data_IF_235595843594
#
_entry.id   IF_235595843594
#
_cell.length_a   1.000
_cell.length_b   1.000
_cell.length_c   1.000
_cell.angle_alpha   90.00
_cell.angle_beta   90.00
_cell.angle_gamma   90.00
#
_symmetry.space_group_name_H-M   'P 1'
#
loop_
_entity.id
_entity.type
_entity.pdbx_description
1 polymer ?
#
# COMPACT_ATOMS: atom_id res chain seq x y z
N UNK A 1 -24.35 -2.54 3.36
CA UNK A 1 -22.79 -2.39 2.53
C UNK A 1 -21.66 -3.59 4.05
N UNK A 2 -22.17 -4.74 3.54
CA UNK A 2 -21.43 -5.54 4.56
C UNK A 2 -20.50 -5.43 5.44
N UNK A 3 -21.09 -5.48 6.40
CA UNK A 3 -19.66 -5.40 8.04
C UNK A 3 -18.93 -6.37 7.79
N UNK A 4 -19.50 -7.61 6.89
CA UNK A 4 -18.84 -9.00 6.68
C UNK A 4 -17.91 -8.65 5.94
N UNK A 5 -16.81 -9.30 5.88
CA UNK A 5 -15.37 -9.04 5.36
C UNK A 5 -15.76 -10.43 4.04
N UNK A 6 -15.94 -11.53 4.90
CA UNK A 6 -16.25 -12.89 4.51
C UNK A 6 -17.45 -12.98 3.30
N UNK A 7 -18.11 -12.63 3.16
CA UNK A 7 -19.23 -12.45 2.01
C UNK A 7 -19.44 -11.49 1.20
N UNK A 8 -17.87 -10.73 1.25
CA UNK A 8 -17.71 -9.62 0.08
C UNK A 8 -17.58 -9.76 -0.92
N UNK A 9 -17.63 -9.24 -1.93
CA UNK A 9 -16.78 -9.08 -2.99
C UNK A 9 -15.04 -9.13 -3.12
N UNK A 10 -14.76 -8.26 -2.19
CA UNK A 10 -13.52 -8.51 -2.07
C UNK A 10 -12.96 -9.88 -1.81
N UNK A 11 -13.17 -10.10 -1.43
CA UNK A 11 -12.78 -11.53 -0.54
C UNK A 11 -13.32 -12.79 -1.64
N UNK A 12 -14.58 -12.39 -1.94
CA UNK A 12 -14.71 -13.37 -3.20
C UNK A 12 -14.40 -13.32 -4.80
N UNK A 13 -13.75 -12.27 -5.08
CA UNK A 13 -13.36 -12.04 -6.12
C UNK A 13 -11.94 -11.14 -6.40
N UNK A 14 -11.61 -10.59 -5.40
CA UNK A 14 -10.02 -10.03 -5.73
C UNK A 14 -9.13 -10.87 -4.50
N UNK A 15 -9.38 -11.60 -3.93
CA UNK A 15 -8.26 -12.16 -3.91
C UNK A 15 -7.15 -13.07 -4.60
N UNK A 16 -5.88 -13.01 -4.42
CA UNK A 16 -5.27 -14.13 -5.67
C UNK A 16 -3.80 -14.54 -4.85
N UNK A 17 -3.83 -15.74 -5.29
CA UNK A 17 -2.12 -16.53 -5.01
C UNK A 17 -1.07 -15.25 -5.72
N UNK A 18 0.04 -15.32 -4.94
CA UNK A 18 1.10 -14.90 -5.94
C UNK A 18 1.51 -15.07 -7.35
N UNK A 19 1.38 -16.18 -7.57
CA UNK A 19 1.82 -16.91 -8.94
C UNK A 19 0.65 -16.65 -9.81
N UNK A 20 -0.94 -17.00 -9.13
CA UNK A 20 -1.99 -15.75 -10.01
C UNK A 20 -1.75 -14.53 -10.45
N UNK A 21 -1.23 -13.69 -9.66
CA UNK A 21 -0.88 -12.55 -9.83
C UNK A 21 0.23 -12.12 -10.68
N UNK A 22 1.49 -13.06 -10.48
CA UNK A 22 2.53 -13.59 -11.72
C UNK A 22 2.17 -13.83 -13.09
N UNK A 23 1.52 -15.24 -12.61
CA UNK A 23 0.91 -15.33 -14.13
C UNK A 23 -0.30 -14.26 -14.97
N UNK A 24 -0.94 -13.75 -14.53
CA UNK A 24 -1.66 -12.36 -14.70
C UNK A 24 -0.97 -11.55 -15.57
N UNK A 25 0.07 -10.92 -14.77
CA UNK A 25 0.79 -10.19 -15.13
C UNK A 25 1.82 -10.44 -16.67
N UNK A 26 2.33 -11.35 -16.41
CA UNK A 26 3.11 -12.18 -17.87
C UNK A 26 2.16 -12.60 -19.21
N UNK A 27 0.64 -12.97 -18.72
CA UNK A 27 0.10 -13.01 -19.93
C UNK A 27 -0.46 -11.40 -20.55
N UNK A 28 -0.64 -10.76 -20.04
CA UNK A 28 -0.85 -9.21 -20.20
C UNK A 28 0.36 -8.71 -20.73
N UNK A 29 1.91 -9.10 -20.55
CA UNK A 29 3.12 -8.57 -21.11
C UNK A 29 2.82 -9.50 -22.32
N UNK A 30 2.50 -10.55 -22.18
CA UNK A 30 3.28 -11.39 -23.54
C UNK A 30 1.66 -11.08 -24.53
N UNK A 31 0.74 -10.95 -24.73
CA UNK A 31 -0.36 -10.24 -25.50
C UNK A 31 0.31 -8.73 -26.16
N UNK A 32 1.02 -7.97 -25.11
CA UNK A 32 1.45 -7.03 -25.83
C UNK A 32 2.93 -6.46 -25.89
N UNK A 33 3.56 -7.95 -26.61
CA UNK A 33 4.90 -8.05 -26.37
C UNK A 33 5.82 -7.10 -26.99
N UNK A 34 4.87 -6.45 -28.20
CA UNK A 34 5.81 -5.50 -28.98
C UNK A 34 5.84 -4.20 -28.14
N UNK A 35 5.12 -3.54 -27.75
CA UNK A 35 4.62 -2.51 -26.92
C UNK A 35 5.89 -2.84 -25.42
N UNK A 36 5.78 -3.90 -25.01
CA UNK A 36 6.61 -3.95 -23.69
C UNK A 36 7.83 -4.06 -24.38
N UNK A 37 8.67 -4.81 -25.43
CA UNK A 37 9.29 -3.96 -25.99
C UNK A 37 10.29 -2.79 -26.36
N UNK A 38 9.75 -2.51 -27.10
CA UNK A 38 9.85 -0.80 -27.18
C UNK A 38 9.50 0.01 -26.09
N UNK A 39 9.28 -0.41 -24.88
CA UNK A 39 9.05 0.37 -23.71
C UNK A 39 9.13 -0.11 -22.67
N UNK A 40 10.85 -0.44 -21.95
CA UNK A 40 10.61 -1.14 -20.86
C UNK A 40 10.38 -0.50 -19.90
N UNK A 41 9.59 -1.11 -18.85
CA UNK A 41 9.34 -0.68 -17.78
C UNK A 41 9.89 -1.23 -16.34
N UNK A 42 10.39 -0.42 -15.54
CA UNK A 42 10.40 -1.03 -14.21
C UNK A 42 9.73 -2.09 -13.44
N UNK A 43 9.72 -2.90 -12.50
CA UNK A 43 9.23 -4.01 -11.62
C UNK A 43 7.96 -3.13 -11.14
N UNK A 44 7.21 -3.84 -10.93
CA UNK A 44 5.69 -3.24 -10.59
C UNK A 44 5.59 -2.86 -9.07
N UNK A 45 6.72 -3.48 -8.34
CA UNK A 45 6.83 -2.38 -6.80
C UNK A 45 7.25 -1.22 -7.54
N UNK A 46 8.25 -1.17 -7.76
CA UNK A 46 8.26 0.93 -8.48
C UNK A 46 7.15 1.11 -8.73
N UNK A 47 6.34 0.97 -9.67
CA UNK A 47 5.62 1.35 -10.09
C UNK A 47 4.68 2.12 -8.92
N UNK A 48 4.38 0.68 -8.13
CA UNK A 48 3.11 1.28 -7.14
C UNK A 48 3.86 2.36 -6.16
N UNK A 49 5.06 2.53 -5.98
CA UNK A 49 5.77 3.43 -5.41
C UNK A 49 5.55 4.57 -5.63
N UNK A 50 5.88 4.71 -7.00
CA UNK A 50 5.57 6.09 -8.02
C UNK A 50 4.23 6.36 -8.13
N UNK A 51 3.08 5.35 -8.38
CA UNK A 51 1.68 5.49 -8.35
C UNK A 51 1.46 6.21 -6.73
N UNK A 52 1.98 5.76 -5.59
CA UNK A 52 1.43 6.22 -4.11
C UNK A 52 1.94 7.20 -3.72
N UNK A 53 2.78 7.88 -4.19
CA UNK A 53 3.40 9.19 -4.09
C UNK A 53 2.99 10.22 -4.98
N UNK A 54 2.09 10.08 -6.31
CA UNK A 54 1.70 10.76 -7.08
C UNK A 54 0.14 10.90 -6.19
N UNK A 55 -0.72 9.40 -6.24
CA UNK A 55 -1.61 9.65 -5.02
C UNK A 55 -1.41 10.39 -3.75
N UNK A 56 -0.76 10.30 -3.17
CA UNK A 56 -0.53 11.38 -2.19
C UNK A 56 0.13 12.53 -1.95
N UNK A 57 0.36 13.08 -2.82
CA UNK A 57 0.64 14.45 -3.29
C UNK A 57 -0.80 15.47 -3.86
N UNK A 58 -1.64 14.14 -4.85
CA UNK A 58 -2.39 14.99 -5.13
C UNK A 58 -3.85 14.98 -3.79
N UNK A 59 -3.96 14.16 -3.02
CA UNK A 59 -4.88 13.90 -2.12
C UNK A 59 -4.36 14.92 -0.87
N UNK A 60 -2.85 15.23 -0.56
CA UNK A 60 -2.50 16.44 -0.16
C UNK A 60 -3.50 17.76 -0.62
N UNK A 61 -3.14 17.80 -1.25
CA UNK A 61 -3.40 19.19 -2.48
C UNK A 61 -5.24 19.48 -2.28
N UNK A 62 -6.07 18.12 -2.36
CA UNK A 62 -6.99 18.03 -2.48
C UNK A 62 -7.76 17.86 -0.85
N UNK A 63 -6.83 17.60 0.27
CA UNK A 63 -7.02 17.52 1.65
C UNK A 63 -7.85 16.26 1.78
N UNK A 64 -8.15 15.45 1.22
CA UNK A 64 -9.04 13.81 1.44
C UNK A 64 -8.40 12.90 2.53
N UNK A 65 -9.05 12.21 3.50
CA UNK A 65 -8.54 11.46 4.15
C UNK A 65 -8.16 10.17 3.74
N UNK A 66 -7.21 9.27 4.63
CA UNK A 66 -6.22 8.33 4.43
C UNK A 66 -7.35 7.11 3.94
N UNK A 67 -8.81 6.96 4.41
CA UNK A 67 -9.56 6.00 3.80
C UNK A 67 -9.81 6.03 2.33
N UNK A 68 -9.86 6.98 2.01
CA UNK A 68 -9.70 7.57 0.68
C UNK A 68 -9.11 7.08 -0.65
N UNK A 69 -7.32 7.90 -0.01
CA UNK A 69 -5.94 7.51 -0.37
C UNK A 69 -5.75 5.82 -0.52
N UNK A 70 -6.36 4.80 0.13
CA UNK A 70 -6.30 3.70 0.40
C UNK A 70 -6.98 3.31 -0.33
N UNK A 71 -8.21 3.65 -0.91
CA UNK A 71 -9.31 2.91 -1.71
C UNK A 71 -8.87 3.21 -2.83
N UNK A 72 -8.14 4.34 -3.13
CA UNK A 72 -7.46 4.61 -5.21
C UNK A 72 -6.65 4.00 -4.88
N UNK A 73 -5.40 3.91 -3.87
CA UNK A 73 -4.50 2.67 -4.51
C UNK A 73 -5.08 1.15 -4.90
N UNK A 74 -5.91 0.57 -4.63
CA UNK A 74 -6.57 -0.53 -4.39
C UNK A 74 -7.10 -0.65 -5.49
N UNK A 75 -7.75 0.47 -6.22
CA UNK A 75 -8.56 0.27 -7.36
C UNK A 75 -7.49 0.69 -8.86
N UNK A 76 -6.47 0.95 -8.43
CA UNK A 76 -5.08 1.22 -9.51
C UNK A 76 -4.48 -0.06 -9.69
N UNK A 77 -4.79 -0.89 -8.54
CA UNK A 77 -4.13 -2.32 -8.27
C UNK A 77 -4.87 -3.24 -9.28
N UNK A 78 -6.15 -2.88 -9.01
CA UNK A 78 -6.99 -3.93 -9.68
C UNK A 78 -7.60 -3.83 -10.77
N UNK A 79 -7.52 -2.25 -11.48
CA UNK A 79 -7.12 -2.08 -12.95
C UNK A 79 -6.17 -2.39 -13.90
N UNK A 80 -4.96 -2.43 -12.95
CA UNK A 80 -3.69 -2.90 -13.85
C UNK A 80 -3.36 -3.89 -14.21
N UNK A 81 -4.41 -5.21 -13.20
CA UNK A 81 -4.51 -6.44 -13.48
C UNK A 81 -4.96 -7.06 -14.78
N UNK A 82 -5.51 -6.14 -15.48
CA UNK A 82 -6.50 -6.39 -16.59
C UNK A 82 -6.78 -5.90 -17.61
N UNK A 83 -5.96 -4.65 -17.16
CA UNK A 83 -5.30 -3.72 -18.70
C UNK A 83 -3.63 -3.41 -18.20
N UNK A 84 -3.54 -3.36 -19.23
CA UNK A 84 -1.88 -3.17 -19.84
C UNK A 84 -1.38 -1.82 -19.88
N UNK A 85 -0.65 -1.20 -18.81
CA UNK A 85 -0.33 -0.25 -18.37
C UNK A 85 0.11 1.19 -19.34
N UNK A 86 0.59 0.40 -20.37
CA UNK A 86 1.12 1.23 -21.62
C UNK A 86 -0.32 1.84 -22.38
N UNK A 87 -1.43 1.02 -22.50
CA UNK A 87 -2.86 1.45 -22.98
C UNK A 87 -3.60 2.80 -22.44
N UNK A 88 -2.99 3.28 -21.45
CA UNK A 88 -3.57 4.16 -20.57
C UNK A 88 -2.46 5.11 -20.22
N UNK A 89 -2.97 6.16 -20.11
CA UNK A 89 -2.71 7.19 -19.04
C UNK A 89 -2.36 7.38 -17.63
N UNK A 90 -1.58 7.18 -17.12
CA UNK A 90 -1.36 6.54 -15.78
C UNK A 90 -2.23 7.78 -14.81
N UNK A 91 -1.67 9.16 -15.56
CA UNK A 91 -2.16 10.15 -14.15
C UNK A 91 -3.18 10.36 -14.38
N UNK A 92 -4.42 9.97 -15.92
CA UNK A 92 -5.50 9.88 -15.89
C UNK A 92 -6.18 9.25 -14.86
N UNK A 93 -5.66 7.78 -14.81
CA UNK A 93 -6.17 6.64 -13.87
C UNK A 93 -6.41 7.20 -12.55
N UNK A 94 -4.62 7.66 -11.93
CA UNK A 94 -4.57 8.17 -11.01
C UNK A 94 -5.78 9.18 -10.48
N UNK A 95 -5.92 10.54 -11.22
CA UNK A 95 -7.05 11.19 -10.85
C UNK A 95 -8.10 10.68 -10.61
N UNK A 96 -8.60 9.78 -11.55
CA UNK A 96 -9.74 9.29 -12.02
C UNK A 96 -10.04 8.06 -10.66
N UNK A 97 -9.36 7.47 -10.36
CA UNK A 97 -9.10 6.31 -9.10
C UNK A 97 -9.12 7.21 -7.54
N UNK A 98 -8.70 8.30 -7.46
CA UNK A 98 -9.10 9.27 -6.65
C UNK A 98 -10.36 10.22 -6.55
N UNK A 99 -10.55 10.29 -7.76
CA UNK A 99 -11.97 11.19 -7.70
C UNK A 99 -12.89 9.67 -7.08
N UNK A 100 -12.81 8.40 -7.88
CA UNK A 100 -14.14 7.65 -7.76
C UNK A 100 -14.37 7.16 -6.45
N UNK A 101 -12.69 6.69 -5.75
CA UNK A 101 -12.62 6.56 -4.48
C UNK A 101 -13.35 7.51 -3.17
N UNK A 102 -12.74 8.80 -3.50
CA UNK A 102 -13.42 10.17 -2.62
C UNK A 102 -15.01 9.93 -2.91
N UNK A 103 -16.03 9.32 -3.55
CA UNK A 103 -17.26 9.17 -4.03
C UNK A 103 -17.66 7.92 -2.91
N UNK A 104 -17.03 7.29 -3.09
CA UNK A 104 -17.44 6.02 -2.87
C UNK A 104 -17.15 5.72 -1.28
N UNK A 105 -16.41 6.91 -0.44
CA UNK A 105 -15.80 6.97 1.02
C UNK A 105 -16.40 7.89 1.47
N UNK A 106 -17.76 8.44 1.03
CA UNK A 106 -18.70 9.54 1.09
C UNK A 106 -17.63 10.53 1.75
N UNK A 107 -16.54 11.14 0.85
CA UNK A 107 -15.83 12.32 0.96
C UNK A 107 -15.60 13.00 -0.73
N UNK A 108 -16.64 13.26 -1.27
CA UNK A 108 -16.98 13.68 -2.43
C UNK A 108 -16.13 14.98 -2.68
N UNK A 109 -15.42 14.70 -4.08
CA UNK A 109 -14.81 15.94 -4.21
C UNK A 109 -15.53 16.06 -5.81
N UNK A 110 -15.70 17.71 -5.72
CA UNK A 110 -16.50 18.19 -7.48
C UNK A 110 -14.68 18.16 -8.13
N UNK A 111 -15.93 17.24 -9.83
CA UNK A 111 -14.74 16.70 -10.90
C UNK A 111 -13.79 17.86 -11.01
N UNK A 112 -14.36 19.11 -11.40
CA UNK A 112 -13.22 20.75 -11.96
C UNK A 112 -12.52 20.60 -10.95
N UNK A 113 -12.52 20.74 -9.53
CA UNK A 113 -11.45 20.70 -8.94
C UNK A 113 -10.67 19.66 -8.50
N UNK A 114 -10.71 18.28 -8.95
CA UNK A 114 -9.53 17.43 -8.97
C UNK A 114 -8.72 17.47 -10.05
N UNK A 115 -9.50 18.09 -11.89
CA UNK A 115 -9.12 18.11 -12.58
C UNK A 115 -8.06 19.30 -12.71
N UNK A 116 -8.64 20.68 -11.82
CA UNK A 116 -7.78 21.32 -11.60
C UNK A 116 -6.17 21.22 -10.86
N UNK A 117 -6.59 20.34 -9.74
CA UNK A 117 -5.36 20.10 -9.24
C UNK A 117 -4.55 19.52 -9.84
N UNK A 118 -4.78 18.25 -10.36
CA UNK A 118 -4.39 17.70 -10.92
C UNK A 118 -3.66 18.38 -12.31
N UNK A 119 -3.89 18.91 -13.12
CA UNK A 119 -3.06 19.75 -14.01
C UNK A 119 -2.17 20.60 -13.13
N UNK A 120 -2.77 21.54 -11.97
CA UNK A 120 -1.58 21.61 -11.38
C UNK A 120 -0.23 20.56 -11.09
N UNK A 121 -0.59 19.80 -10.74
CA UNK A 121 0.44 19.05 -10.04
C UNK A 121 1.01 17.97 -11.27
N UNK A 122 0.81 17.87 -12.38
CA UNK A 122 0.91 17.35 -14.05
C UNK A 122 1.03 18.04 -15.35
N UNK A 123 1.47 19.25 -14.88
CA UNK A 123 1.07 20.59 -15.89
C UNK A 123 1.82 19.72 -17.50
N UNK A 124 2.74 19.42 -17.78
CA UNK A 124 2.79 19.18 -19.43
C UNK A 124 2.70 17.29 -19.61
N UNK A 125 1.94 16.41 -18.47
CA UNK A 125 1.83 15.25 -18.66
C UNK A 125 0.48 14.57 -18.76
N UNK A 126 -0.04 15.28 -18.92
CA UNK A 126 -2.16 14.99 -19.47
C UNK A 126 -2.72 15.89 -19.68
N UNK A 127 -3.70 16.21 -20.68
CA UNK A 127 -4.51 16.87 -21.32
C UNK A 127 -5.86 16.04 -20.42
N UNK A 128 -5.90 16.76 -18.90
CA UNK A 128 -6.96 16.43 -18.22
C UNK A 128 -7.85 17.57 -18.66
N UNK A 129 -9.26 16.54 -18.90
CA UNK A 129 -10.59 17.28 -18.89
C UNK A 129 -11.62 16.58 -18.23
N UNK A 130 -12.89 17.30 -18.06
CA UNK A 130 -13.87 16.77 -17.13
C UNK A 130 -14.50 15.46 -17.88
N UNK A 131 -14.59 15.80 -19.25
CA UNK A 131 -14.92 14.40 -20.05
C UNK A 131 -13.93 13.61 -20.47
N UNK A 132 -12.93 13.32 -20.51
CA UNK A 132 -12.00 12.36 -20.00
C UNK A 132 -12.03 11.52 -19.08
N UNK A 133 -11.93 12.61 -17.51
CA UNK A 133 -11.86 12.14 -16.39
C UNK A 133 -13.38 11.13 -16.30
N UNK A 134 -14.68 11.69 -16.80
CA UNK A 134 -15.57 10.84 -16.70
C UNK A 134 -15.68 9.89 -17.94
N UNK A 135 -15.13 10.18 -18.76
CA UNK A 135 -15.12 8.29 -19.35
C UNK A 135 -14.38 7.53 -19.13
N UNK A 136 -13.11 7.80 -18.40
CA UNK A 136 -12.20 6.48 -17.50
C UNK A 136 -12.62 6.55 -16.25
N UNK A 137 -13.54 7.34 -15.82
CA UNK A 137 -14.40 6.58 -14.30
C UNK A 137 -15.32 5.50 -14.71
N UNK A 138 -15.81 5.74 -16.32
CA UNK A 138 -16.88 5.10 -16.74
C UNK A 138 -16.00 3.40 -16.90
N UNK A 139 -14.99 3.56 -17.35
CA UNK A 139 -14.12 2.14 -17.85
C UNK A 139 -13.31 1.47 -16.67
N UNK A 140 -12.88 2.64 -15.62
CA UNK A 140 -12.40 2.03 -14.21
C UNK A 140 -13.68 1.30 -13.60
N UNK A 141 -14.47 1.48 -13.39
CA UNK A 141 -15.96 0.81 -12.51
C UNK A 141 -16.45 -0.59 -13.63
N UNK A 142 -15.72 -0.85 -14.75
CA UNK A 142 -16.72 -1.39 -15.79
C UNK A 142 -15.62 -2.35 -15.10
N UNK A 143 -14.12 -2.61 -15.44
CA UNK A 143 -13.20 -3.26 -15.44
C UNK A 143 -12.54 -3.60 -13.96
N UNK A 144 -13.30 -3.09 -12.97
CA UNK A 144 -13.67 -3.70 -11.60
C UNK A 144 -14.85 -4.05 -11.51
N UNK A 145 -15.44 -4.64 -12.26
CA UNK A 145 -16.77 -5.26 -11.98
C UNK A 145 -17.72 -5.05 -10.99
N UNK A 146 -17.53 -3.49 -11.03
CA UNK A 146 -18.48 -2.73 -10.13
C UNK A 146 -18.18 -3.13 -8.24
N UNK A 147 -17.29 -3.81 -8.19
CA UNK A 147 -16.73 -3.94 -6.94
C UNK A 147 -15.99 -2.85 -6.00
N UNK A 148 -16.79 -1.94 -5.74
CA UNK A 148 -16.31 -0.48 -5.34
C UNK A 148 -15.63 -0.78 -4.12
N UNK A 149 -16.63 -1.46 -3.25
CA UNK A 149 -16.34 -1.44 -1.74
C UNK A 149 -15.11 -1.94 -0.89
N UNK A 150 -14.18 -1.29 -0.64
CA UNK A 150 -13.03 -1.95 -0.04
C UNK A 150 -12.80 -1.88 1.41
N UNK A 151 -12.57 -3.33 2.35
CA UNK A 151 -12.72 -3.37 3.63
C UNK A 151 -10.83 -2.87 3.65
N UNK A 152 -10.52 -1.96 4.92
CA UNK A 152 -9.35 -1.90 4.81
C UNK A 152 -8.91 -2.31 6.22
N UNK A 153 -7.14 -2.54 6.44
CA UNK A 153 -6.77 -2.93 7.82
C UNK A 153 -6.99 -1.98 9.09
N UNK A 154 -6.99 -0.64 8.75
CA UNK A 154 -7.00 0.61 9.73
C UNK A 154 -7.88 0.07 11.08
N UNK A 155 -9.47 -0.48 10.59
CA UNK A 155 -10.46 -0.91 11.40
C UNK A 155 -10.13 -1.71 12.44
N UNK A 156 -9.50 -2.61 11.77
CA UNK A 156 -8.90 -3.88 12.67
C UNK A 156 -7.92 -3.70 13.70
N UNK A 157 -6.68 -2.68 13.21
CA UNK A 157 -6.18 -2.18 13.92
C UNK A 157 -6.79 -1.06 15.17
N UNK A 158 -7.67 -0.28 14.71
CA UNK A 158 -8.22 0.46 16.19
C UNK A 158 -9.07 -0.58 16.82
N UNK A 159 -9.31 -1.63 16.58
CA UNK A 159 -10.47 -2.44 16.93
C UNK A 159 -9.12 -3.00 18.07
N UNK A 160 -7.98 -3.77 18.11
CA UNK A 160 -7.26 -4.36 18.32
C UNK A 160 -6.08 -3.55 19.43
N UNK A 161 -6.46 -2.08 19.37
CA UNK A 161 -5.48 -1.23 19.77
C UNK A 161 -5.61 -1.33 21.48
N UNK A 162 -7.16 -2.09 22.27
CA UNK A 162 -7.60 -1.86 23.47
C UNK A 162 -6.45 -3.23 24.29
N UNK A 163 -7.06 -4.52 22.84
CA UNK A 163 -6.79 -5.89 23.67
C UNK A 163 -5.22 -5.93 23.32
N UNK A 164 -4.40 -5.65 22.60
CA UNK A 164 -2.97 -5.87 22.60
C UNK A 164 -2.65 -4.80 23.50
N UNK A 165 -3.02 -3.64 23.96
CA UNK A 165 -2.32 -2.39 24.67
C UNK A 165 -1.51 -1.71 24.13
N UNK A 166 -1.75 -1.18 22.70
CA UNK A 166 -1.13 -0.96 22.17
C UNK A 166 -0.96 0.50 22.73
N UNK A 167 0.97 1.19 22.82
CA UNK A 167 0.74 2.68 22.98
C UNK A 167 1.21 3.43 21.71
N UNK A 168 0.35 4.79 21.87
CA UNK A 168 -0.28 5.94 21.20
C UNK A 168 0.81 6.09 20.07
N UNK A 169 2.57 5.68 20.43
CA UNK A 169 3.48 5.33 19.59
C UNK A 169 3.73 4.43 18.68
N UNK A 170 3.39 3.37 19.42
CA UNK A 170 2.97 1.97 18.49
C UNK A 170 2.07 1.92 17.59
N UNK A 171 0.53 2.42 17.99
CA UNK A 171 -0.20 2.67 16.78
C UNK A 171 0.04 3.29 15.74
N UNK A 172 0.32 4.73 16.27
CA UNK A 172 1.26 5.70 14.67
C UNK A 172 1.84 4.94 14.14
N UNK A 173 3.24 4.07 14.48
CA UNK A 173 3.83 2.99 13.79
C UNK A 173 3.36 2.08 13.02
N UNK A 174 2.69 1.56 13.85
CA UNK A 174 1.44 0.47 12.88
C UNK A 174 0.65 0.96 11.63
N UNK A 175 0.40 2.16 11.74
CA UNK A 175 -0.56 2.71 10.98
C UNK A 175 0.22 3.11 9.65
N UNK A 176 1.67 3.81 9.85
CA UNK A 176 2.56 3.66 9.37
C UNK A 176 3.01 2.71 8.17
N UNK A 177 3.29 1.79 8.93
CA UNK A 177 3.26 0.27 8.44
C UNK A 177 2.14 -0.19 7.50
N UNK A 178 1.21 0.00 8.01
CA UNK A 178 -0.33 0.04 6.92
C UNK A 178 -0.06 0.81 5.51
N UNK A 179 -0.26 1.81 5.80
CA UNK A 179 0.26 2.69 4.67
C UNK A 179 0.98 2.47 3.42
N UNK A 180 2.56 2.19 3.92
CA UNK A 180 2.99 1.03 3.40
C UNK A 180 3.00 0.20 2.76
N UNK A 181 2.36 -1.14 2.94
CA UNK A 181 1.56 -2.08 2.68
C UNK A 181 1.01 -1.77 1.36
N UNK A 182 0.41 -0.99 1.22
CA UNK A 182 -0.76 -0.09 -0.14
C UNK A 182 0.27 -0.55 -1.19
N UNK A 183 1.83 0.28 -1.01
CA UNK A 183 2.80 0.00 -2.43
C UNK A 183 3.07 -1.59 -2.68
N UNK A 184 2.84 -2.86 -2.00
CA UNK A 184 3.24 -3.88 -2.35
C UNK A 184 1.65 -4.16 -2.67
N UNK A 185 1.68 -5.82 -3.17
CA UNK A 185 0.58 -6.37 -3.91
C UNK A 185 -0.06 -7.21 -2.45
N UNK A 186 -0.05 -6.84 -1.09
CA UNK A 186 -0.79 -6.81 -0.17
C UNK A 186 -2.12 -7.00 0.09
N UNK A 187 -2.51 -5.84 -0.20
CA UNK A 187 -4.31 -5.79 -0.32
C UNK A 187 -4.70 -6.66 -1.56
N UNK A 188 -4.35 -6.99 -2.16
CA UNK A 188 -5.13 -8.44 -3.01
C UNK A 188 -4.65 -9.83 -2.92
N UNK A 189 -4.21 -9.98 -1.69
CA UNK A 189 -3.42 -11.48 -1.34
C UNK A 189 -3.66 -11.79 -0.49
N UNK A 190 -3.76 -11.04 1.03
CA UNK A 190 -4.57 -11.14 1.90
C UNK A 190 -5.02 -10.28 2.68
N UNK A 191 -6.79 -10.91 3.40
CA UNK A 191 -7.05 -9.94 4.31
C UNK A 191 -7.27 -9.22 4.97
N UNK A 192 -7.73 -8.18 4.83
CA UNK A 192 -7.32 -6.79 5.93
C UNK A 192 -6.40 -7.22 7.30
N UNK A 193 -7.25 -8.01 8.01
CA UNK A 193 -7.57 -7.97 9.48
C UNK A 193 -5.75 -8.97 9.40
N UNK A 194 -5.40 -10.05 8.31
CA UNK A 194 -3.80 -10.46 8.34
C UNK A 194 -3.42 -9.14 8.07
N UNK A 195 -2.98 -8.40 7.60
CA UNK A 195 -2.51 -7.19 7.22
C UNK A 195 -2.36 -6.72 8.72
N UNK A 196 -3.13 -5.96 9.05
CA UNK A 196 -3.01 -5.06 10.44
C UNK A 196 -2.39 -6.34 11.66
N UNK A 197 -2.58 -7.32 11.92
CA UNK A 197 -1.73 -8.23 12.34
C UNK A 197 0.07 -8.19 12.02
N UNK A 198 0.10 -8.08 11.18
CA UNK A 198 1.52 -8.08 10.57
C UNK A 198 2.26 -7.10 11.13
N UNK A 199 1.29 -6.19 10.52
CA UNK A 199 2.03 -4.07 11.24
C UNK A 199 1.92 -4.36 12.91
N UNK A 200 1.25 -4.63 13.18
CA UNK A 200 1.39 -4.86 14.89
C UNK A 200 2.56 -5.78 15.20
N UNK A 201 2.75 -6.85 15.06
CA UNK A 201 3.98 -7.79 14.77
C UNK A 201 5.43 -7.17 14.75
N UNK A 202 5.12 -5.83 13.56
CA UNK A 202 6.88 -5.72 13.27
C UNK A 202 6.96 -4.68 14.16
N UNK A 203 5.91 -3.62 14.39
CA UNK A 203 5.85 -2.63 15.17
C UNK A 203 6.36 -2.87 16.55
N UNK A 204 6.16 -3.94 17.39
CA UNK A 204 6.59 -4.94 18.46
C UNK A 204 7.55 -5.51 18.95
N UNK A 205 8.32 -5.69 17.25
CA UNK A 205 9.51 -6.42 16.90
C UNK A 205 10.62 -5.65 16.46
N UNK A 206 10.31 -4.34 15.56
CA UNK A 206 11.31 -3.46 15.46
C UNK A 206 11.58 -2.36 15.98
N UNK A 207 10.84 -1.66 17.30
CA UNK A 207 11.02 -0.87 18.18
C UNK A 207 12.37 -1.82 19.53
N UNK A 208 12.73 -2.85 19.81
CA UNK A 208 13.84 -3.47 20.52
C UNK A 208 14.71 -2.43 19.82
N UNK A 209 15.51 -1.55 18.68
CA UNK A 209 16.63 -1.40 18.29
C UNK A 209 16.12 0.44 18.30
N UNK A 210 15.80 0.86 18.40
CA UNK A 210 15.02 2.44 18.54
C UNK A 210 15.57 2.94 20.44
N UNK A 211 16.79 2.85 20.58
CA UNK A 211 16.81 3.47 21.84
C UNK A 211 16.28 4.96 22.53
N UNK A 212 15.94 4.69 23.57
CA UNK A 212 15.45 6.50 24.09
C UNK A 212 16.47 6.88 24.29
N UNK A 213 17.07 7.80 23.19
CA UNK A 213 17.99 8.74 22.93
C UNK A 213 18.31 9.73 22.10
N UNK A 214 17.76 9.10 21.05
CA UNK A 214 17.71 10.45 19.61
C UNK A 214 16.91 11.21 19.65
N UNK A 215 16.64 12.59 20.25
CA UNK A 215 15.82 13.62 20.22
C UNK A 215 16.01 14.39 18.94
N UNK A 216 15.75 14.47 17.74
CA UNK A 216 16.18 15.29 16.91
C UNK A 216 15.67 16.38 17.31
N UNK A 217 17.22 17.37 17.75
CA UNK A 217 17.38 18.32 18.36
C UNK A 217 16.73 19.40 17.72
N UNK A 218 16.09 20.56 17.93
CA UNK A 218 15.85 21.41 16.28
C UNK A 218 16.95 22.82 15.99
N UNK A 219 16.36 22.30 15.08
CA UNK A 219 17.59 23.29 13.79
C UNK A 219 16.15 24.13 13.00
N UNK A 220 15.98 25.17 12.71
CA UNK A 220 15.05 25.80 11.83
C UNK A 220 16.06 25.74 10.61
N UNK A 221 15.54 25.25 9.56
CA UNK A 221 15.61 25.81 8.14
C UNK A 221 14.87 24.92 7.18
N UNK A 222 14.05 25.75 6.13
CA UNK A 222 13.42 25.00 5.50
C UNK A 222 13.58 23.39 4.13
N UNK A 223 12.83 22.84 4.18
CA UNK A 223 13.19 21.72 3.12
C UNK A 223 12.26 20.26 3.62
N UNK A 224 10.92 19.99 3.36
CA UNK A 224 10.04 19.28 4.00
C UNK A 224 10.23 17.99 2.66
N UNK A 225 11.51 17.07 2.84
CA UNK A 225 11.27 15.61 2.14
C UNK A 225 10.72 14.92 3.13
N UNK A 226 9.33 14.36 2.90
CA UNK A 226 8.86 13.39 3.30
C UNK A 226 9.85 12.04 3.58
N UNK A 227 10.94 12.01 5.10
CA UNK A 227 11.99 10.46 4.89
C UNK A 227 11.04 9.98 6.40
N UNK A 228 10.25 8.77 5.60
CA UNK A 228 9.74 7.68 6.47
C UNK A 228 11.07 7.31 7.64
N UNK A 229 10.80 6.86 8.62
CA UNK A 229 11.82 6.34 9.87
C UNK A 229 12.29 5.55 8.58
N UNK A 230 13.33 5.18 8.53
CA UNK A 230 13.89 3.74 8.07
C UNK A 230 14.15 2.61 8.97
N UNK A 231 13.48 1.65 8.17
CA UNK A 231 13.61 0.02 9.04
C UNK A 231 14.60 -0.04 8.91
N UNK A 232 15.33 -0.73 10.36
CA UNK A 232 16.83 -0.76 10.23
C UNK A 232 16.99 -2.36 9.87
N UNK A 233 18.09 -2.70 9.28
CA UNK A 233 18.02 -4.30 8.63
C UNK A 233 17.09 -5.14 8.62
N UNK A 234 16.72 -5.46 7.78
CA UNK A 234 15.12 -6.33 7.29
C UNK A 234 15.79 -7.25 7.54
N UNK A 235 17.14 -8.15 7.52
CA UNK A 235 17.67 -9.41 8.08
C UNK A 235 17.48 -9.57 9.47
N UNK A 236 17.43 -8.76 10.27
CA UNK A 236 17.29 -8.75 11.68
C UNK A 236 15.81 -8.57 12.06
N UNK A 237 15.08 -8.01 11.56
CA UNK A 237 13.75 -7.62 11.79
C UNK A 237 12.78 -9.43 11.38
N UNK A 238 13.54 -9.79 10.57
CA UNK A 238 12.92 -11.56 10.02
C UNK A 238 13.34 -12.30 10.70
N UNK A 239 14.33 -12.16 11.05
CA UNK A 239 15.01 -13.19 12.08
C UNK A 239 14.67 -12.85 13.32
N UNK A 240 14.09 -11.92 13.85
CA UNK A 240 13.65 -11.88 15.37
C UNK A 240 11.45 -11.81 15.62
N UNK A 241 11.32 -11.38 14.13
CA UNK A 241 10.19 -11.71 13.62
C UNK A 241 9.90 -13.46 13.82
N UNK A 242 11.12 -14.32 12.94
CA UNK A 242 10.64 -15.95 12.96
C UNK A 242 10.91 -15.95 14.50
N UNK A 243 11.68 -15.61 15.25
CA UNK A 243 12.28 -16.06 16.71
C UNK A 243 10.98 -15.59 17.42
N UNK A 244 10.51 -14.65 17.66
CA UNK A 244 9.16 -14.44 18.47
C UNK A 244 8.15 -15.32 17.72
N UNK A 245 8.18 -15.63 16.80
CA UNK A 245 6.74 -16.49 16.13
C UNK A 245 7.27 -18.24 16.52
N UNK A 246 8.88 -18.51 16.29
CA UNK A 246 9.26 -19.75 16.91
C UNK A 246 9.62 -20.29 18.74
N UNK A 247 8.96 -19.06 19.46
CA UNK A 247 9.73 -19.18 20.81
C UNK A 247 8.69 -20.07 21.93
N UNK A 248 7.93 -20.95 21.06
CA UNK A 248 7.30 -21.47 22.17
C UNK A 248 7.96 -22.84 22.85
N UNK A 249 9.07 -22.84 22.72
CA UNK A 249 9.93 -24.17 23.52
C UNK A 249 11.04 -23.55 23.98
N UNK A 250 10.69 -23.64 25.51
CA UNK A 250 12.11 -23.58 26.43
C UNK A 250 12.83 -21.93 26.59
N UNK A 251 12.72 -21.34 27.41
CA UNK A 251 13.57 -20.39 28.39
C UNK A 251 13.05 -20.16 29.65
N UNK A 252 13.84 -20.97 30.25
CA UNK A 252 13.72 -20.65 32.29
C UNK A 252 14.13 -19.35 32.48
N UNK A 253 14.20 -19.20 33.78
CA UNK A 253 13.18 -17.86 34.84
C UNK A 253 14.54 -16.81 34.21
N UNK A 254 14.90 -15.74 33.71
CA UNK A 254 15.79 -14.59 33.33
C UNK A 254 15.03 -13.90 33.48
N UNK A 255 15.14 -12.78 34.56
CA UNK A 255 14.35 -11.40 34.82
C UNK A 255 13.90 -11.10 32.91
N UNK A 256 12.33 -10.78 33.02
CA UNK A 256 11.87 -10.50 31.88
C UNK A 256 11.76 -9.31 31.47
N UNK A 257 12.69 -8.83 30.54
CA UNK A 257 12.16 -7.29 29.87
C UNK A 257 10.74 -7.49 29.59
N UNK A 258 9.79 -5.80 30.15
CA UNK A 258 8.88 -5.81 29.97
C UNK A 258 8.47 -5.99 28.54
N UNK A 259 9.27 -5.58 27.85
CA UNK A 259 9.11 -5.70 26.50
C UNK A 259 8.92 -7.11 25.51
N UNK A 260 9.65 -7.89 25.88
CA UNK A 260 9.92 -9.19 25.97
C UNK A 260 8.47 -9.40 26.19
N UNK A 261 8.43 -9.32 27.27
CA UNK A 261 6.48 -9.53 27.80
C UNK A 261 5.43 -9.34 26.86
N UNK A 262 5.71 -8.22 26.08
CA UNK A 262 4.67 -7.60 25.38
C UNK A 262 4.33 -8.76 24.08
N UNK A 263 5.18 -9.02 23.62
CA UNK A 263 5.80 -9.79 22.26
C UNK A 263 5.07 -11.19 22.46
N UNK A 264 5.56 -11.78 23.90
CA UNK A 264 5.22 -13.18 24.11
C UNK A 264 3.43 -13.11 24.36
N UNK A 265 3.09 -11.90 24.92
CA UNK A 265 1.24 -11.36 25.54
C UNK A 265 0.50 -11.95 24.00
N UNK A 266 1.43 -11.29 22.99
CA UNK A 266 0.41 -10.93 21.61
C UNK A 266 0.89 -12.65 20.74
N UNK A 267 2.31 -12.99 20.81
CA UNK A 267 1.91 -14.56 20.58
C UNK A 267 0.91 -15.74 20.88
N UNK A 268 0.89 -15.59 22.27
CA UNK A 268 -0.39 -16.24 23.10
C UNK A 268 -1.71 -15.70 22.78
N UNK A 269 -1.68 -14.52 22.71
CA UNK A 269 -3.25 -14.02 22.12
C UNK A 269 -3.46 -14.49 20.29
N UNK A 270 -2.19 -14.24 19.49
CA UNK A 270 -2.35 -15.19 18.62
C UNK A 270 -2.32 -16.86 18.98
N UNK A 271 -2.20 -17.53 19.12
CA UNK A 271 -2.01 -18.78 19.50
C UNK A 271 -3.32 -18.98 20.04
N UNK A 272 -4.19 -18.36 21.07
CA UNK A 272 -5.54 -18.58 21.42
C UNK A 272 -6.33 -17.97 20.56
N UNK A 273 -5.97 -17.35 18.87
CA UNK A 273 -6.84 -16.80 18.18
C UNK A 273 -6.80 -18.00 17.09
N UNK A 274 -7.90 -18.39 15.90
CA UNK A 274 -8.41 -19.15 15.26
C UNK A 274 -7.18 -17.93 13.49
N UNK A 275 -6.27 -17.49 13.81
CA UNK A 275 -5.37 -16.67 13.07
C UNK A 275 -4.52 -17.42 12.68
N UNK A 276 -4.14 -17.63 10.51
CA UNK A 276 -3.75 -18.19 9.84
C UNK A 276 -2.24 -17.59 10.45
N UNK A 277 -1.45 -18.40 10.61
CA UNK A 277 0.21 -17.99 11.00
C UNK A 277 0.83 -17.88 9.89
N UNK A 278 0.71 -19.05 9.02
CA UNK A 278 1.32 -19.06 7.88
C UNK A 278 1.25 -17.97 6.75
N UNK A 279 0.18 -17.73 7.00
CA UNK A 279 0.05 -16.51 6.22
C UNK A 279 -0.12 -15.10 6.45
N UNK A 280 0.37 -15.24 7.84
CA UNK A 280 0.45 -13.61 9.12
C UNK A 280 2.18 -13.90 8.42
N UNK A 281 2.82 -14.92 8.46
CA UNK A 281 4.40 -14.51 8.44
C UNK A 281 5.08 -14.40 6.77
N UNK A 282 4.04 -14.81 5.76
CA UNK A 282 4.19 -14.63 4.43
C UNK A 282 4.28 -13.13 4.13
N UNK A 283 2.75 -12.59 4.63
CA UNK A 283 2.91 -10.96 4.66
C UNK A 283 3.39 -10.18 5.17
N UNK A 284 4.51 -10.58 6.31
CA UNK A 284 5.40 -9.71 7.27
C UNK A 284 6.62 -9.81 6.62
N UNK A 285 6.97 -11.03 5.99
CA UNK A 285 7.81 -11.05 4.51
C UNK A 285 7.92 -10.12 3.93
N UNK A 286 6.75 -10.08 2.86
CA UNK A 286 6.27 -9.51 1.92
C UNK A 286 6.66 -7.87 2.57
N UNK A 287 6.22 -7.52 3.52
CA UNK A 287 6.44 -6.02 4.37
C UNK A 287 7.63 -5.41 4.44
N UNK A 288 8.76 -6.69 4.34
CA UNK A 288 10.20 -6.44 5.40
C UNK A 288 10.73 -6.42 3.96
N UNK A 289 10.62 -7.50 2.89
CA UNK A 289 11.20 -7.36 1.57
C UNK A 289 10.70 -6.00 0.64
N UNK A 290 9.49 -4.94 0.73
CA UNK A 290 9.62 -4.04 0.39
C UNK A 290 10.27 -3.02 0.69
N UNK A 291 10.49 -2.89 2.39
CA UNK A 291 12.01 -1.82 2.34
C UNK A 291 13.36 -2.08 1.87
N UNK A 292 13.59 -3.23 1.36
CA UNK A 292 14.83 -3.23 0.41
C UNK A 292 14.61 -2.89 -1.24
N UNK A 293 13.52 -3.50 -1.63
CA UNK A 293 12.79 -2.53 -2.49
C UNK A 293 12.86 -1.32 -3.02
N UNK A 294 12.52 -0.22 -2.10
CA UNK A 294 12.33 0.94 -1.35
C UNK A 294 14.01 1.55 -1.57
N UNK A 295 14.62 0.94 -1.18
CA UNK A 295 15.92 1.74 -0.95
C UNK A 295 16.71 1.44 -2.77
N UNK A 296 16.29 0.75 -3.48
CA UNK A 296 16.83 0.27 -5.02
C UNK A 296 15.92 1.62 -5.62
N UNK A 297 14.91 2.27 -5.45
CA UNK A 297 13.55 3.00 -6.36
C UNK A 297 14.85 3.96 -6.70
N UNK A 298 14.39 4.71 -8.11
CA UNK A 298 14.65 5.59 -8.71
C UNK A 298 13.61 6.47 -9.17
N UNK A 299 13.18 7.34 -9.08
CA UNK A 299 11.72 8.03 -9.14
C UNK A 299 12.46 9.20 -10.30
N UNK A 300 13.24 9.47 -10.43
CA UNK A 300 13.42 9.93 -12.18
C UNK A 300 13.61 8.97 -13.12
N UNK A 301 14.04 7.65 -12.85
CA UNK A 301 14.16 6.81 -13.99
C UNK A 301 12.64 6.32 -14.44
N UNK A 302 11.92 6.26 -13.07
CA UNK A 302 10.51 5.90 -13.37
C UNK A 302 9.38 6.64 -13.67
N UNK A 303 9.77 7.46 -13.65
CA UNK A 303 9.09 9.22 -14.47
C UNK A 303 9.35 9.16 -16.01
N UNK A 304 10.63 9.40 -16.02
CA UNK A 304 11.00 9.39 -17.60
C UNK A 304 10.34 8.32 -18.53
N UNK A 305 10.60 6.79 -18.04
CA UNK A 305 9.85 5.91 -18.82
C UNK A 305 8.81 5.67 -19.07
N UNK A 306 7.75 5.89 -17.95
CA UNK A 306 6.34 6.25 -17.95
C UNK A 306 5.93 7.81 -18.88
N UNK A 307 7.16 8.82 -19.42
CA UNK A 307 6.45 9.62 -19.54
C UNK A 307 7.06 9.61 -21.23
N UNK A 308 8.15 8.58 -21.51
CA UNK A 308 8.37 7.99 -22.80
C UNK A 308 7.20 7.63 -23.38
N UNK A 309 6.73 6.66 -22.63
CA UNK A 309 5.77 6.03 -23.18
C UNK A 309 4.31 6.50 -23.34
N UNK A 310 3.82 7.44 -22.77
CA UNK A 310 2.93 8.14 -22.80
C UNK A 310 3.03 9.15 -23.76
N UNK A 311 4.62 9.92 -24.21
CA UNK A 311 4.05 10.95 -25.68
C UNK A 311 4.46 10.05 -26.21
N UNK A 312 5.21 8.94 -26.61
CA UNK A 312 5.34 8.23 -27.82
C UNK A 312 4.20 7.08 -28.50
N UNK A 313 3.17 7.51 -27.49
CA UNK A 313 1.75 6.78 -28.05
C UNK A 313 0.34 7.87 -27.85
N UNK A 314 1.05 9.62 -27.59
CA UNK A 314 0.30 10.44 -27.78
C UNK A 314 -1.16 10.46 -26.68
N UNK A 315 -0.70 9.93 -25.44
CA UNK A 315 -1.59 9.42 -24.18
C UNK A 315 -1.61 10.63 -23.18
N UNK A 316 -1.08 11.59 -23.87
CA UNK A 316 -1.06 12.87 -23.19
C UNK A 316 -2.14 13.87 -24.07
N UNK A 317 -2.80 13.65 -25.19
CA UNK A 317 -3.51 14.49 -26.25
C UNK A 317 -5.26 14.10 -25.62
#
# INVERSE_FOLDING_TARGET
>A
MSANYWESSQYKHWLFTKEELASMRQKLESENAETVQMFTLPEWRHLYIYFNQQIARLGKRLKIRQQAIATAQVYIKRFYIHIEIRRTNPYLVIATAVYLACKIEECPQHIRLIVSEARSLWQDSVSLDTSRLGECEFHLISEMGSHLIIHQPYRTLTSLQSDIRLSGEDFAFAWSIINDSYMTDLPLMFPPHIVALAAILLTLVMKPNMLPGSVPGGGMAGGSSSSSPAIPNAAAASAAAAAALAGTQNRGDKPMDPKVGRVQKFVVWLADSDVDVAALADCTQEILSFSAVQEQYNDKLTREQISRFVKARGLDK
#
